data_IF_989690233847
#
_entry.id   IF_989690233847
#
_cell.length_a   1.000
_cell.length_b   1.000
_cell.length_c   1.000
_cell.angle_alpha   90.00
_cell.angle_beta   90.00
_cell.angle_gamma   90.00
#
_symmetry.space_group_name_H-M   'P 1'
#
loop_
_entity.id
_entity.type
_entity.pdbx_description
1 polymer ?
#
# COMPACT_ATOMS: atom_id res chain seq x y z
N UNK A 1 0.64 23.98 5.87
CA UNK A 1 -0.91 23.88 5.97
C UNK A 1 -1.06 22.41 6.27
N UNK A 2 -2.36 21.95 7.37
CA UNK A 2 -2.41 20.95 7.92
C UNK A 2 -3.33 20.09 6.38
N UNK A 3 -2.85 18.76 5.75
CA UNK A 3 -3.54 18.69 4.78
C UNK A 3 -4.88 17.68 5.81
N UNK A 4 -5.81 17.78 4.75
CA UNK A 4 -6.83 17.10 5.18
C UNK A 4 -7.01 15.64 5.25
N UNK A 5 -7.67 15.16 6.80
CA UNK A 5 -7.73 14.02 6.60
C UNK A 5 -8.60 13.30 5.90
N UNK A 6 -8.29 12.58 4.78
CA UNK A 6 -9.39 12.08 4.31
C UNK A 6 -10.45 10.76 4.97
N UNK A 7 -11.88 11.18 4.48
CA UNK A 7 -12.89 10.22 5.37
C UNK A 7 -12.22 8.50 4.85
N UNK A 8 -12.25 7.84 5.84
CA UNK A 8 -12.42 6.13 5.71
C UNK A 8 -13.09 5.06 6.38
N UNK A 9 -13.26 4.15 5.91
CA UNK A 9 -13.76 2.98 6.90
C UNK A 9 -12.96 2.39 7.37
N UNK A 10 -13.29 2.22 9.24
CA UNK A 10 -11.87 1.47 10.19
C UNK A 10 -13.12 0.55 10.63
N UNK A 11 -12.10 -0.43 10.87
CA UNK A 11 -12.33 -1.94 11.48
C UNK A 11 -11.55 -2.24 12.28
N UNK A 12 -12.33 -2.53 13.66
CA UNK A 12 -11.23 -2.82 15.02
C UNK A 12 -11.33 -4.06 15.36
N UNK A 13 -10.44 -4.57 15.47
CA UNK A 13 -10.80 -6.46 15.49
C UNK A 13 -10.44 -6.44 17.74
N UNK A 14 -10.31 -5.41 17.98
CA UNK A 14 -10.90 -5.30 19.52
C UNK A 14 -11.10 -4.07 20.05
N UNK A 15 -11.36 -3.47 21.36
CA UNK A 15 -11.67 -2.71 21.94
C UNK A 15 -10.84 -1.25 21.83
N UNK A 16 -9.51 -1.64 22.22
CA UNK A 16 -8.47 -1.38 22.13
C UNK A 16 -7.34 -1.49 21.51
N UNK A 17 -7.00 -0.97 20.17
CA UNK A 17 -6.26 -1.90 19.25
C UNK A 17 -4.73 -1.22 19.40
N UNK A 18 -4.17 -1.49 19.31
CA UNK A 18 -2.50 -1.33 20.00
C UNK A 18 -1.78 -1.39 18.63
N UNK A 19 -1.83 -2.07 17.35
CA UNK A 19 -1.77 -1.99 16.02
C UNK A 19 -1.93 -1.04 14.99
N UNK A 20 -1.74 -0.53 13.69
CA UNK A 20 -3.00 -0.41 13.16
C UNK A 20 -2.48 -1.36 11.66
N UNK A 21 -3.25 -1.27 10.38
CA UNK A 21 -2.48 -1.57 9.04
C UNK A 21 -3.69 -0.23 8.31
N UNK A 22 -3.50 0.65 7.56
CA UNK A 22 -3.92 1.24 7.00
C UNK A 22 -3.49 0.86 5.01
N UNK A 23 -4.57 0.58 4.39
CA UNK A 23 -4.94 -0.19 3.63
C UNK A 23 -5.48 0.36 2.52
N UNK A 24 -4.60 1.25 1.23
CA UNK A 24 -5.17 1.36 -0.36
C UNK A 24 -6.02 1.00 -0.99
N UNK A 25 -6.86 1.45 -1.69
CA UNK A 25 -7.36 0.36 -2.32
C UNK A 25 -6.88 0.81 -3.91
N UNK A 26 -7.48 0.33 -4.91
CA UNK A 26 -6.76 0.45 -6.23
C UNK A 26 -8.05 2.03 -6.95
N UNK A 27 -7.43 2.23 -8.32
CA UNK A 27 -7.71 2.97 -9.60
C UNK A 27 -9.94 2.86 -9.26
N UNK A 28 -10.15 3.47 -9.35
CA UNK A 28 -12.09 3.49 -9.01
C UNK A 28 -12.68 2.96 -8.09
N UNK A 29 -12.10 1.99 -7.66
CA UNK A 29 -12.50 1.66 -5.81
C UNK A 29 -12.26 2.57 -5.29
N UNK A 30 -13.04 2.29 -3.69
CA UNK A 30 -13.06 2.64 -2.62
C UNK A 30 -12.53 2.02 -1.37
N UNK A 31 -12.93 2.90 -0.16
CA UNK A 31 -12.37 1.59 1.19
C UNK A 31 -13.30 0.74 1.66
N UNK A 32 -14.29 0.21 0.87
CA UNK A 32 -14.79 -0.84 1.00
C UNK A 32 -14.39 -1.91 0.20
N UNK A 33 -13.70 -1.58 -0.38
CA UNK A 33 -13.00 -2.88 -1.76
C UNK A 33 -12.24 -4.16 -0.84
N UNK A 34 -11.70 -3.48 -0.01
CA UNK A 34 -10.83 -4.19 0.92
C UNK A 34 -11.44 -5.16 2.47
N UNK A 35 -12.39 -4.22 2.45
CA UNK A 35 -12.92 -4.06 3.81
C UNK A 35 -13.42 -5.46 4.01
N UNK A 36 -13.53 -6.96 3.06
CA UNK A 36 -14.19 -8.03 3.33
C UNK A 36 -13.21 -9.13 3.93
N UNK A 37 -11.86 -8.42 3.22
CA UNK A 37 -10.98 -9.53 3.12
C UNK A 37 -10.23 -9.20 4.81
N UNK A 38 -10.85 -8.47 6.15
CA UNK A 38 -10.37 -8.71 7.53
C UNK A 38 -11.67 -9.58 7.96
N UNK A 39 -12.39 -10.27 7.25
CA UNK A 39 -13.63 -11.36 8.02
C UNK A 39 -12.73 -12.63 7.07
N UNK A 40 -11.46 -12.96 6.68
CA UNK A 40 -11.00 -13.89 6.25
C UNK A 40 -9.77 -14.04 7.48
N UNK A 41 -9.55 -13.40 7.83
CA UNK A 41 -8.29 -13.56 9.11
C UNK A 41 -9.06 -13.92 10.11
N UNK A 42 -8.31 -14.96 10.76
CA UNK A 42 -8.45 -15.50 12.24
C UNK A 42 -8.31 -14.65 13.38
N UNK A 43 -9.33 -13.99 14.05
CA UNK A 43 -8.97 -13.09 15.02
C UNK A 43 -8.21 -13.26 16.28
N UNK A 44 -8.06 -14.41 16.45
CA UNK A 44 -6.56 -15.26 17.31
C UNK A 44 -5.15 -15.19 17.03
N UNK A 45 -4.93 -15.02 15.48
CA UNK A 45 -3.47 -14.93 14.96
C UNK A 45 -2.93 -13.12 14.87
N UNK A 46 -4.24 -12.05 14.82
CA UNK A 46 -3.61 -11.04 14.50
C UNK A 46 -3.69 -10.06 16.15
N UNK A 47 -2.34 -9.05 16.59
CA UNK A 47 -2.80 -8.74 18.01
C UNK A 47 -3.99 -7.47 17.65
N UNK A 48 -4.25 -7.14 18.92
CA UNK A 48 -5.60 -5.62 18.59
C UNK A 48 -4.84 -4.79 17.57
N UNK A 49 -5.56 -5.07 16.80
CA UNK A 49 -5.76 -4.33 15.33
C UNK A 49 -6.46 -3.63 15.08
N UNK A 50 -6.02 -2.02 14.31
CA UNK A 50 -7.47 -0.89 13.85
C UNK A 50 -6.50 -1.27 12.21
N UNK A 51 -7.88 -1.66 11.43
CA UNK A 51 -7.93 -1.81 9.93
C UNK A 51 -8.20 -0.33 9.25
N UNK A 52 -7.66 0.31 8.40
CA UNK A 52 -7.85 1.82 8.32
C UNK A 52 -7.96 2.10 6.38
N UNK A 53 -9.30 1.84 6.23
CA UNK A 53 -9.33 1.90 4.42
C UNK A 53 -9.70 3.10 4.16
N UNK A 54 -8.61 4.10 3.81
CA UNK A 54 -9.29 5.35 3.47
C UNK A 54 -9.61 5.73 1.88
N UNK A 55 -10.77 6.33 1.74
CA UNK A 55 -11.60 7.05 0.32
C UNK A 55 -9.90 7.84 -0.20
N UNK A 56 -9.48 7.34 -1.54
CA UNK A 56 -9.07 8.28 -2.07
C UNK A 56 -9.84 9.32 -2.41
N UNK A 57 -9.46 10.50 -2.85
CA UNK A 57 -9.98 12.18 -3.71
C UNK A 57 -10.92 11.49 -5.07
N UNK A 58 -11.60 12.15 -5.40
CA UNK A 58 -12.27 12.08 -6.63
C UNK A 58 -11.83 12.78 -7.67
N UNK A 59 -10.79 12.53 -8.54
CA UNK A 59 -10.36 13.15 -9.84
C UNK A 59 -10.49 12.89 -11.08
N UNK A 60 -9.99 13.53 -12.20
CA UNK A 60 -10.04 13.23 -13.45
C UNK A 60 -8.89 12.14 -13.90
N UNK A 61 -9.16 11.07 -14.28
CA UNK A 61 -7.98 10.59 -14.53
C UNK A 61 -8.02 10.17 -16.54
N UNK A 62 -6.56 10.65 -16.68
CA UNK A 62 -6.76 10.51 -18.13
C UNK A 62 -6.63 9.57 -19.12
N UNK A 63 -6.22 8.08 -18.56
CA UNK A 63 -6.88 7.12 -19.44
C UNK A 63 -7.67 6.82 -19.41
N UNK A 64 -8.69 7.39 -18.78
CA UNK A 64 -10.13 6.95 -18.95
C UNK A 64 -11.24 8.24 -19.17
N UNK A 65 -9.96 9.08 -20.54
CA UNK A 65 -10.62 10.27 -21.15
C UNK A 65 -11.04 11.45 -20.37
N UNK A 66 -10.65 11.45 -18.65
CA UNK A 66 -11.10 12.52 -18.05
C UNK A 66 -12.32 12.05 -17.44
N UNK A 67 -12.62 10.91 -17.04
CA UNK A 67 -13.52 10.85 -16.36
C UNK A 67 -13.26 10.63 -14.91
N UNK A 68 -14.14 11.59 -14.08
CA UNK A 68 -13.82 11.48 -12.35
C UNK A 68 -13.93 10.48 -11.92
N UNK A 69 -12.93 9.84 -11.29
CA UNK A 69 -13.19 8.43 -10.23
C UNK A 69 -12.21 8.38 -9.23
N UNK A 70 -12.67 7.48 -8.20
CA UNK A 70 -11.73 7.67 -7.02
C UNK A 70 -10.27 7.07 -7.51
N UNK A 71 -8.85 8.30 -7.26
CA UNK A 71 -7.86 7.60 -8.11
C UNK A 71 -6.71 8.67 -7.02
N UNK A 72 -5.72 7.89 -6.41
CA UNK A 72 -4.42 8.69 -5.96
C UNK A 72 -3.39 9.30 -6.46
N UNK A 73 -3.15 8.98 -7.81
CA UNK A 73 -2.88 9.95 -8.77
C UNK A 73 -3.32 9.72 -10.22
N UNK A 74 -2.85 10.37 -11.45
CA UNK A 74 -3.50 10.47 -13.04
C UNK A 74 -2.79 9.30 -12.99
N UNK A 75 -2.90 8.38 -14.04
CA UNK A 75 -2.63 7.58 -14.77
C UNK A 75 -2.87 8.34 -16.29
N UNK A 76 -1.86 8.03 -17.43
CA UNK A 76 -1.40 9.13 -18.19
C UNK A 76 -1.56 8.00 -19.37
N UNK A 77 -0.74 6.79 -18.83
CA UNK A 77 -1.05 5.75 -20.43
C UNK A 77 -0.97 4.51 -19.48
N UNK A 78 -1.30 3.31 -19.99
CA UNK A 78 -1.66 2.01 -19.87
C UNK A 78 0.01 0.87 -19.93
N UNK A 79 0.64 1.83 -21.37
CA UNK A 79 2.32 1.44 -21.98
C UNK A 79 3.01 1.73 -20.86
N UNK A 80 3.51 0.50 -19.99
CA UNK A 80 4.39 0.32 -18.86
C UNK A 80 5.47 0.70 -19.46
N UNK A 81 6.07 0.53 -20.75
CA UNK A 81 7.54 1.30 -21.33
C UNK A 81 7.48 2.53 -22.19
N UNK A 82 6.45 2.94 -21.57
CA UNK A 82 6.59 4.77 -22.24
C UNK A 82 6.16 5.15 -20.81
N UNK A 83 6.02 5.09 -20.14
CA UNK A 83 5.08 5.61 -18.48
C UNK A 83 5.67 6.73 -18.79
N UNK A 84 4.52 7.76 -18.00
CA UNK A 84 4.57 8.83 -17.82
C UNK A 84 3.95 9.13 -16.51
N UNK A 85 4.62 9.36 -15.62
CA UNK A 85 4.41 9.41 -14.12
C UNK A 85 3.91 10.48 -13.47
N UNK A 86 2.75 10.88 -12.90
CA UNK A 86 2.16 11.44 -11.84
C UNK A 86 3.18 12.15 -10.71
N UNK A 87 4.27 12.97 -10.61
CA UNK A 87 4.84 13.17 -9.40
C UNK A 87 4.08 13.80 -8.52
N UNK A 88 3.42 14.61 -8.89
CA UNK A 88 2.63 15.61 -8.19
C UNK A 88 1.38 14.95 -7.23
N UNK A 89 0.79 14.26 -8.75
CA UNK A 89 -0.27 13.23 -7.63
C UNK A 89 -0.10 12.18 -6.37
N UNK A 90 1.21 11.59 -6.96
CA UNK A 90 1.80 10.44 -5.92
C UNK A 90 2.45 11.48 -4.87
N UNK A 91 3.01 12.30 -4.94
CA UNK A 91 3.62 13.07 -3.87
C UNK A 91 2.62 13.61 -2.57
N UNK A 92 1.12 14.22 -3.58
CA UNK A 92 -0.25 14.62 -2.87
C UNK A 92 -0.76 13.16 -1.81
N UNK A 93 -0.52 12.34 -2.49
CA UNK A 93 -0.93 11.07 -2.67
C UNK A 93 -0.55 10.24 -0.80
N UNK A 94 0.84 10.64 -0.85
CA UNK A 94 1.97 10.18 0.46
C UNK A 94 1.76 11.39 1.24
N UNK A 95 1.16 12.43 1.17
CA UNK A 95 1.34 13.48 2.94
C UNK A 95 -0.28 13.30 2.88
N UNK A 96 -1.18 12.63 1.81
CA UNK A 96 -2.79 12.45 2.71
C UNK A 96 -2.12 10.73 3.45
N UNK A 97 -1.75 9.93 3.07
CA UNK A 97 -1.27 8.62 4.21
C UNK A 97 -0.59 9.07 5.30
N UNK A 98 0.50 9.74 4.71
CA UNK A 98 1.17 10.47 6.15
C UNK A 98 0.42 11.53 7.32
N UNK A 99 -0.39 11.93 6.83
CA UNK A 99 -1.65 12.33 7.93
C UNK A 99 -2.37 10.84 8.22
N UNK A 100 -2.69 10.04 7.82
CA UNK A 100 -3.18 9.23 8.46
C UNK A 100 -2.27 8.12 9.32
N UNK A 101 -1.00 8.46 9.16
CA UNK A 101 0.10 7.75 10.14
C UNK A 101 -0.41 8.92 11.59
N UNK A 102 -0.41 9.84 11.21
CA UNK A 102 -0.02 10.74 11.94
C UNK A 102 -1.42 10.77 13.02
N UNK A 103 -2.33 10.45 12.36
CA UNK A 103 -3.62 10.46 13.45
C UNK A 103 -3.53 8.93 13.92
N UNK A 104 -2.73 7.85 13.40
CA UNK A 104 -2.86 6.90 14.47
C UNK A 104 -1.77 6.89 15.71
N UNK A 105 -0.91 8.12 15.29
CA UNK A 105 0.22 8.29 16.14
C UNK A 105 -1.10 9.19 17.46
N UNK A 106 -1.93 10.10 16.95
CA UNK A 106 -2.72 10.67 18.31
C UNK A 106 -3.58 9.43 18.56
N UNK A 107 -3.60 9.00 18.27
CA UNK A 107 -4.47 7.52 18.64
C UNK A 107 -3.88 6.30 19.69
N UNK A 108 -2.59 7.06 19.92
CA UNK A 108 -1.70 6.34 20.70
C UNK A 108 -0.49 4.87 20.34
N UNK A 109 -0.95 4.59 18.97
CA UNK A 109 -0.22 3.88 17.98
C UNK A 109 1.16 4.51 17.28
N UNK A 110 2.30 3.81 17.61
CA UNK A 110 3.53 4.30 17.02
C UNK A 110 3.72 3.80 15.79
N UNK A 111 4.29 4.36 15.15
CA UNK A 111 5.00 3.87 14.13
C UNK A 111 5.23 2.85 13.47
N UNK A 112 6.01 1.94 14.09
CA UNK A 112 6.72 0.86 14.15
C UNK A 112 5.85 -0.29 14.64
N UNK A 113 3.86 -0.22 14.92
CA UNK A 113 2.91 -0.91 14.95
C UNK A 113 2.48 -0.55 13.93
N UNK A 114 2.46 -0.25 13.17
CA UNK A 114 2.11 0.59 11.72
C UNK A 114 2.43 -0.11 10.71
N UNK A 115 1.51 -0.57 9.76
CA UNK A 115 1.75 -1.48 8.37
C UNK A 115 1.24 -0.42 7.09
N UNK A 116 1.77 -0.04 6.37
CA UNK A 116 1.32 0.54 5.09
C UNK A 116 0.74 -0.68 4.07
N UNK A 117 -0.49 -0.69 4.38
CA UNK A 117 -0.88 -1.68 2.57
C UNK A 117 -1.61 -1.36 1.44
N UNK A 118 -1.55 -1.79 0.30
CA UNK A 118 -2.22 -1.12 -0.67
C UNK A 118 -2.33 -1.94 -1.94
N UNK A 119 -3.18 -1.94 -2.49
CA UNK A 119 -3.75 -2.55 -3.85
C UNK A 119 -3.31 -1.84 -5.41
N UNK A 120 -2.60 -2.16 -6.36
CA UNK A 120 -2.67 -1.78 -7.31
C UNK A 120 -2.24 -0.51 -7.21
N UNK A 121 -2.90 0.45 -7.71
CA UNK A 121 -2.22 2.47 -7.35
C UNK A 121 -2.10 2.82 -5.81
N UNK A 122 -3.12 1.83 -4.43
CA UNK A 122 -2.89 1.98 -3.82
C UNK A 122 -1.61 1.43 -3.23
N UNK A 123 -0.83 0.14 -3.75
CA UNK A 123 0.29 -0.07 -3.60
C UNK A 123 1.41 0.65 -3.54
N UNK A 124 1.10 1.05 -4.84
CA UNK A 124 2.07 2.17 -5.51
C UNK A 124 2.23 3.31 -4.08
N UNK A 125 1.16 3.90 -3.93
CA UNK A 125 1.46 5.01 -2.99
C UNK A 125 1.75 4.57 -1.32
N UNK A 126 1.66 3.27 -0.70
CA UNK A 126 1.93 2.92 0.18
C UNK A 126 3.32 2.41 0.01
N UNK A 127 4.37 1.79 -0.68
CA UNK A 127 5.52 1.44 -1.13
C UNK A 127 6.44 3.09 -1.51
N UNK A 128 5.30 4.06 -2.13
CA UNK A 128 6.57 5.50 -1.82
C UNK A 128 6.66 5.81 -0.62
N UNK A 129 5.23 6.12 0.36
CA UNK A 129 5.54 6.44 1.28
C UNK A 129 6.14 5.97 2.78
N UNK A 130 6.14 4.64 2.54
CA UNK A 130 6.57 4.01 3.46
C UNK A 130 8.46 3.87 3.19
N UNK A 131 8.83 3.94 2.46
CA UNK A 131 10.50 3.89 1.88
C UNK A 131 11.26 5.35 2.24
N UNK A 132 9.79 6.77 2.64
CA UNK A 132 10.60 7.74 2.47
C UNK A 132 9.68 8.44 3.82
N UNK A 133 9.20 7.76 4.63
CA UNK A 133 8.64 7.98 5.97
C UNK A 133 9.83 7.92 6.71
N UNK A 134 10.03 9.23 7.78
CA UNK A 134 11.18 9.41 8.37
C UNK A 134 11.34 8.65 9.87
N UNK A 135 10.16 7.41 10.54
CA UNK A 135 10.48 6.68 11.01
C UNK A 135 9.90 5.30 10.75
N UNK A 136 10.70 4.58 12.20
CA UNK A 136 10.51 3.11 11.29
C UNK A 136 8.91 2.61 11.69
N UNK A 137 8.36 1.75 10.33
CA UNK A 137 7.34 0.83 10.20
C UNK A 137 7.39 -0.49 10.47
N UNK A 138 5.95 -1.27 11.01
CA UNK A 138 6.36 -2.50 11.32
C UNK A 138 6.26 -2.71 9.86
N UNK A 139 5.99 -2.47 8.46
CA UNK A 139 5.81 -3.20 7.71
C UNK A 139 5.21 -2.48 6.38
N UNK A 140 5.56 -3.10 5.08
CA UNK A 140 4.53 -2.81 4.03
C UNK A 140 4.12 -3.84 2.83
N UNK A 141 2.83 -3.62 2.60
CA UNK A 141 1.98 -5.00 2.10
C UNK A 141 1.76 -4.20 0.97
N UNK A 142 2.47 -4.66 -0.29
CA UNK A 142 2.48 -4.33 -2.04
C UNK A 142 1.43 -5.11 -2.50
N UNK A 143 0.30 -5.52 -2.89
CA UNK A 143 -0.04 -6.43 -3.51
C UNK A 143 -0.87 -5.55 -5.07
N UNK A 144 -0.15 -6.43 -6.02
CA UNK A 144 -0.49 -6.25 -7.51
C UNK A 144 -0.69 -5.05 -7.93
N UNK A 145 0.84 -4.50 -7.54
CA UNK A 145 1.35 -3.05 -7.62
C UNK A 145 3.17 -3.15 -8.12
N UNK A 146 3.50 -1.96 -8.38
CA UNK A 146 4.50 -1.67 -8.45
C UNK A 146 5.85 -0.32 -7.69
N UNK A 147 7.15 -0.26 -7.40
CA UNK A 147 7.30 0.71 -7.17
C UNK A 147 7.23 2.54 -8.49
N UNK A 148 6.53 3.55 -7.81
CA UNK A 148 6.35 4.76 -8.72
C UNK A 148 7.50 5.77 -8.29
N UNK A 149 8.18 6.27 -9.20
CA UNK A 149 9.54 7.19 -9.12
C UNK A 149 10.46 6.65 -9.01
N UNK A 150 10.80 5.83 -9.45
CA UNK A 150 11.53 4.97 -8.59
C UNK A 150 13.35 4.86 -8.93
N UNK A 151 13.26 6.19 -9.62
CA UNK A 151 14.83 7.26 -10.24
C UNK A 151 14.69 8.42 -8.84
N UNK A 152 14.17 8.21 -8.20
CA UNK A 152 14.06 9.47 -6.96
C UNK A 152 14.49 8.90 -5.86
N UNK A 153 14.04 7.41 -5.18
CA UNK A 153 14.34 5.97 -4.39
C UNK A 153 15.65 6.86 -3.91
N UNK A 154 16.96 6.34 -4.43
CA UNK A 154 18.36 6.59 -3.73
C UNK A 154 18.16 7.66 -3.30
N UNK A 155 17.83 9.06 -4.02
CA UNK A 155 18.36 10.08 -2.90
C UNK A 155 17.14 10.49 -2.01
N UNK A 156 16.47 9.93 -1.64
CA UNK A 156 14.94 10.05 -1.25
C UNK A 156 14.35 8.90 0.15
N UNK A 157 15.26 8.26 -0.12
CA UNK A 157 14.92 7.17 0.81
C UNK A 157 15.20 7.45 2.24
N UNK A 158 14.05 7.36 3.24
CA UNK A 158 14.55 7.43 4.61
C UNK A 158 15.33 6.38 5.06
N UNK A 159 16.48 6.23 5.87
CA UNK A 159 17.16 5.47 6.68
C UNK A 159 16.50 4.92 7.38
N UNK A 160 15.41 5.16 8.24
CA UNK A 160 14.75 4.80 9.05
C UNK A 160 13.88 3.06 8.89
N UNK A 161 13.69 3.07 7.25
CA UNK A 161 12.67 2.41 6.94
C UNK A 161 13.88 1.77 6.23
N UNK A 162 15.43 1.19 6.23
CA UNK A 162 16.26 0.45 4.74
C UNK A 162 15.78 -0.98 5.57
N UNK A 163 15.55 -1.12 6.50
CA UNK A 163 15.21 -2.65 6.61
C UNK A 163 13.52 -2.86 6.97
N UNK A 164 12.62 -2.39 6.70
CA UNK A 164 11.39 -2.21 6.92
C UNK A 164 11.42 -3.50 5.92
N UNK A 165 10.11 -4.36 6.74
CA UNK A 165 9.54 -5.74 6.45
C UNK A 165 8.99 -5.49 4.96
N UNK A 166 9.23 -6.09 3.22
CA UNK A 166 8.14 -5.62 2.74
C UNK A 166 7.48 -7.36 1.94
N UNK A 167 6.36 -7.22 1.42
CA UNK A 167 5.97 -8.27 1.38
C UNK A 167 4.90 -7.79 0.17
N UNK A 168 5.64 -8.70 -1.16
CA UNK A 168 5.29 -7.81 -2.69
C UNK A 168 4.46 -9.09 -3.59
N UNK A 169 3.28 -9.12 -3.60
CA UNK A 169 2.59 -10.00 -4.10
C UNK A 169 1.86 -9.61 -5.71
N UNK A 170 1.97 -10.91 -6.81
CA UNK A 170 1.62 -10.43 -8.05
C UNK A 170 0.86 -11.40 -8.68
N UNK A 171 -0.47 -11.07 -9.15
CA UNK A 171 -0.48 -12.42 -10.13
C UNK A 171 0.20 -13.03 -11.73
N UNK A 172 0.51 -13.90 -12.14
CA UNK A 172 1.19 -14.31 -13.27
C UNK A 172 0.14 -14.14 -14.32
N UNK A 173 -1.03 -13.74 -14.16
CA UNK A 173 -2.02 -13.84 -15.25
C UNK A 173 -2.61 -12.10 -15.36
N UNK A 174 -1.51 -11.10 -14.75
CA UNK A 174 -2.33 -9.52 -14.74
C UNK A 174 -2.06 -9.22 -15.86
N UNK A 175 -3.07 -9.02 -16.44
CA UNK A 175 -3.53 -7.76 -17.64
C UNK A 175 -3.32 -6.48 -17.38
N UNK A 176 -3.91 -5.89 -15.95
CA UNK A 176 -3.34 -4.31 -16.17
C UNK A 176 -1.79 -3.96 -15.40
N UNK A 177 -1.13 -4.55 -14.61
CA UNK A 177 -0.11 -4.09 -14.40
C UNK A 177 0.73 -5.76 -15.21
N UNK A 178 1.21 -5.26 -15.87
CA UNK A 178 1.99 -6.65 -16.41
C UNK A 178 3.49 -6.84 -15.33
N UNK A 179 3.39 -8.50 -15.33
CA UNK A 179 4.22 -9.14 -14.10
C UNK A 179 5.68 -9.08 -14.16
N UNK A 180 5.93 -8.72 -15.51
CA UNK A 180 7.17 -8.06 -15.47
C UNK A 180 7.47 -6.72 -14.76
N UNK A 181 6.73 -5.92 -15.22
CA UNK A 181 6.94 -4.77 -14.65
C UNK A 181 7.16 -4.52 -13.47
N UNK A 182 6.14 -5.26 -12.63
CA UNK A 182 6.15 -5.85 -11.03
C UNK A 182 7.08 -6.62 -11.04
N UNK A 183 8.01 -7.50 -11.15
CA UNK A 183 8.85 -8.13 -10.98
C UNK A 183 10.12 -7.21 -11.09
N UNK A 184 10.76 -6.37 -11.38
CA UNK A 184 11.82 -5.32 -12.30
C UNK A 184 11.56 -4.28 -10.84
N UNK A 185 10.21 -3.97 -10.44
CA UNK A 185 10.21 -3.15 -9.01
C UNK A 185 10.67 -3.53 -7.90
N UNK A 186 10.13 -4.97 -7.52
CA UNK A 186 10.63 -6.14 -6.66
C UNK A 186 12.41 -5.92 -6.30
N UNK A 187 13.19 -6.80 -7.78
CA UNK A 187 14.18 -6.82 -7.71
C UNK A 187 15.04 -5.74 -7.65
N UNK A 188 14.11 -4.52 -8.32
CA UNK A 188 15.44 -3.07 -7.58
C UNK A 188 14.79 -2.39 -6.08
N UNK A 189 13.96 -2.98 -5.47
CA UNK A 189 14.05 -2.68 -4.46
C UNK A 189 15.10 -3.58 -3.51
N UNK A 190 15.04 -5.24 -3.85
CA UNK A 190 16.18 -6.37 -3.15
C UNK A 190 17.33 -5.42 -3.57
N UNK A 191 17.56 -5.63 -4.87
CA UNK A 191 19.47 -4.93 -5.14
C UNK A 191 19.57 -3.42 -4.30
N UNK A 192 18.50 -2.91 -3.75
CA UNK A 192 19.01 -1.53 -3.45
C UNK A 192 18.79 -1.83 -1.60
N UNK A 193 18.93 -3.22 -1.37
CA UNK A 193 18.98 -3.75 0.07
C UNK A 193 17.59 -3.95 0.93
N UNK A 194 16.64 -4.20 0.16
CA UNK A 194 15.45 -3.84 1.18
C UNK A 194 15.17 -5.36 1.83
N UNK A 195 14.29 -5.61 2.42
CA UNK A 195 14.14 -7.28 2.87
C UNK A 195 12.80 -7.63 2.21
N UNK A 196 12.77 -7.79 1.26
CA UNK A 196 11.44 -7.56 0.46
C UNK A 196 11.31 -9.33 0.10
N UNK A 197 10.13 -9.65 0.33
CA UNK A 197 9.73 -11.23 0.01
C UNK A 197 8.94 -10.91 -1.03
N UNK A 198 9.01 -11.17 -1.97
CA UNK A 198 8.56 -11.73 -3.65
C UNK A 198 7.68 -12.78 -3.54
N UNK A 199 6.33 -12.99 -3.96
CA UNK A 199 5.32 -13.84 -4.10
C UNK A 199 4.47 -13.64 -5.02
N UNK A 200 4.75 -15.00 -6.47
CA UNK A 200 3.69 -14.91 -7.48
C UNK A 200 2.57 -15.66 -7.29
N UNK A 201 1.55 -15.60 -7.28
CA UNK A 201 0.30 -16.36 -7.64
C UNK A 201 -0.38 -16.44 -8.84
N UNK A 202 -1.03 -17.47 -9.05
CA UNK A 202 -1.46 -17.98 -10.45
C UNK A 202 -3.31 -17.22 -10.41
N UNK A 203 -3.12 -16.04 -10.13
CA UNK A 203 -4.22 -15.32 -10.69
C UNK A 203 -3.90 -14.16 -11.55
N UNK A 204 -5.11 -12.86 -11.79
CA UNK A 204 -5.24 -12.13 -12.62
C UNK A 204 -4.74 -10.83 -11.88
N UNK A 205 -5.56 -9.72 -12.27
CA UNK A 205 -5.25 -8.24 -11.35
C UNK A 205 -6.04 -8.30 -10.03
N UNK A 206 -6.19 -9.46 -9.00
CA UNK A 206 -6.90 -9.51 -8.12
C UNK A 206 -6.26 -10.44 -7.12
N UNK A 207 -6.75 -10.59 -5.68
CA UNK A 207 -6.36 -11.64 -4.59
C UNK A 207 -6.67 -12.99 -4.74
N UNK A 208 -5.97 -13.74 -4.22
CA UNK A 208 -6.29 -15.05 -4.21
C UNK A 208 -6.47 -15.62 -3.08
N UNK A 209 -7.35 -17.02 -2.12
CA UNK A 209 -7.73 -17.63 -1.07
C UNK A 209 -6.07 -17.61 -0.34
N UNK A 210 -5.03 -17.83 -1.47
CA UNK A 210 -4.16 -18.48 -0.73
C UNK A 210 -2.64 -17.30 -0.56
N UNK A 211 -3.00 -16.43 -1.19
CA UNK A 211 -2.56 -14.96 -0.97
C UNK A 211 -3.11 -14.60 0.54
N UNK A 212 -4.07 -14.32 0.76
CA UNK A 212 -4.81 -14.00 1.78
C UNK A 212 -4.39 -14.29 2.75
N UNK A 213 -4.17 -15.78 3.02
CA UNK A 213 -3.52 -16.60 4.21
C UNK A 213 -1.81 -16.42 4.37
N UNK A 214 -1.39 -15.85 3.12
CA UNK A 214 -0.10 -15.72 3.30
C UNK A 214 0.01 -13.98 3.63
N UNK A 215 -0.48 -12.93 2.97
CA UNK A 215 -0.72 -11.88 3.65
C UNK A 215 -1.13 -12.02 5.85
N UNK A 216 -1.93 -12.84 6.10
CA UNK A 216 -2.63 -12.95 7.23
C UNK A 216 -1.17 -13.66 8.10
N UNK A 217 -0.61 -14.77 7.38
CA UNK A 217 0.69 -14.89 8.25
C UNK A 217 1.93 -13.60 8.32
N UNK A 218 2.26 -13.23 7.55
CA UNK A 218 2.98 -11.89 7.43
C UNK A 218 2.65 -11.20 8.16
N UNK A 219 1.26 -10.71 8.19
CA UNK A 219 0.78 -9.58 9.37
C UNK A 219 1.26 -9.88 10.48
N UNK A 220 0.66 -11.10 10.88
CA UNK A 220 0.99 -11.71 12.41
C UNK A 220 1.94 -11.85 12.52
N UNK A 221 3.42 -12.23 11.73
CA UNK A 221 4.72 -11.98 12.20
C UNK A 221 5.37 -10.74 12.23
N UNK A 222 5.04 -9.52 11.26
CA UNK A 222 5.67 -8.34 11.54
C UNK A 222 4.71 -7.23 12.52
N UNK A 223 3.68 -7.71 12.81
CA UNK A 223 2.90 -6.86 13.89
C UNK A 223 2.87 -7.73 15.37
N UNK A 224 2.83 -9.31 15.07
CA UNK A 224 3.68 -9.58 16.74
C UNK A 224 4.62 -10.03 17.28
N UNK A 225 5.75 -8.56 17.09
CA UNK A 225 7.41 -9.49 17.44
C UNK A 225 7.31 -8.14 18.33
#
# INVERSE_FOLDING_TARGET
>A
MSTALLPAVEITTAAQPTHAVIWLHGLGADGHDFEPVVDEFDPSVLPPTRFVFPHAPVRPVTINGGYPMRAWYDLVTSDFSRRREDPAGVHESARQLEARIARENERGIADERIVLAGFSQGGAVALHTALRHPRRLAGVLALSTYLPLADTLAAEAAPANKDVPIFMAHGHGDTVIPYDFAERSARLMQEAGYPLAWHPYFTEHSLCLEEIRDVEAWLAQVLGG
#
